data_IF_061172398200
#
_entry.id   IF_061172398200
#
_cell.length_a   1.000
_cell.length_b   1.000
_cell.length_c   1.000
_cell.angle_alpha   90.00
_cell.angle_beta   90.00
_cell.angle_gamma   90.00
#
_symmetry.space_group_name_H-M   'P 1'
#
loop_
_entity.id
_entity.type
_entity.pdbx_description
1 polymer ?
#
# COMPACT_ATOMS: atom_id res chain seq x y z
N UNK A 1 17.89 19.01 23.82
CA UNK A 1 18.14 18.49 22.38
C UNK A 1 16.66 17.77 22.04
N UNK A 2 15.85 16.81 22.90
CA UNK A 2 14.52 16.77 22.36
C UNK A 2 13.52 17.37 21.54
N UNK A 3 13.84 19.00 21.68
CA UNK A 3 12.81 19.86 21.17
C UNK A 3 13.31 19.59 19.90
N UNK A 4 14.76 19.86 19.43
CA UNK A 4 15.56 20.04 18.50
C UNK A 4 15.41 18.47 17.21
N UNK A 5 15.25 17.26 18.00
CA UNK A 5 14.72 16.04 17.03
C UNK A 5 13.24 16.40 16.62
N UNK A 6 12.14 16.75 17.58
CA UNK A 6 11.05 16.96 17.47
C UNK A 6 10.48 17.55 16.33
N UNK A 7 11.33 19.28 16.31
CA UNK A 7 11.25 19.81 15.31
C UNK A 7 11.35 19.33 13.63
N UNK A 8 12.62 18.47 13.95
CA UNK A 8 12.94 17.99 12.58
C UNK A 8 11.64 16.62 12.34
N UNK A 9 11.80 16.06 12.75
CA UNK A 9 10.73 14.79 12.60
C UNK A 9 9.10 15.74 12.25
N UNK A 10 8.72 16.96 12.87
CA UNK A 10 7.27 17.54 12.33
C UNK A 10 7.77 17.76 10.58
N UNK A 11 8.97 18.25 10.36
CA UNK A 11 9.17 18.64 8.99
C UNK A 11 9.45 17.76 8.09
N UNK A 12 9.99 16.66 8.39
CA UNK A 12 10.41 15.55 7.48
C UNK A 12 8.78 14.88 7.21
N UNK A 13 7.99 14.89 8.40
CA UNK A 13 6.36 14.17 8.53
C UNK A 13 5.86 15.56 7.10
N UNK A 14 6.15 16.88 7.53
CA UNK A 14 5.08 17.58 6.86
C UNK A 14 5.59 17.47 4.51
N UNK A 15 6.48 17.83 4.69
CA UNK A 15 7.85 17.40 3.65
C UNK A 15 7.33 16.08 2.96
N UNK A 16 6.91 14.99 3.70
CA UNK A 16 6.74 13.74 3.25
C UNK A 16 4.51 13.64 2.85
N UNK A 17 4.09 14.35 3.71
CA UNK A 17 2.63 14.88 3.39
C UNK A 17 2.73 15.60 2.12
N UNK A 18 3.64 16.62 2.09
CA UNK A 18 3.48 17.13 0.47
C UNK A 18 3.85 16.81 -0.74
N UNK A 19 4.69 15.54 -0.46
CA UNK A 19 5.33 14.97 -1.75
C UNK A 19 4.16 13.55 -1.98
N UNK A 20 3.39 13.15 -0.93
CA UNK A 20 1.99 12.70 -0.88
C UNK A 20 1.41 13.40 -1.49
N UNK A 21 0.80 14.52 -1.42
CA UNK A 21 -0.35 15.71 -2.18
C UNK A 21 -0.06 15.61 -3.64
N UNK A 22 1.24 16.19 -3.81
CA UNK A 22 1.91 16.42 -4.84
C UNK A 22 1.62 14.99 -5.98
N UNK A 23 2.04 13.86 -5.68
CA UNK A 23 1.88 12.60 -6.10
C UNK A 23 0.44 12.25 -6.66
N UNK A 24 -0.33 12.19 -5.34
CA UNK A 24 -2.00 12.14 -5.94
C UNK A 24 -2.11 13.16 -6.55
N UNK A 25 -1.98 14.50 -6.91
CA UNK A 25 -2.42 15.73 -7.48
C UNK A 25 -2.03 14.98 -8.97
N UNK A 26 -1.26 14.67 -9.51
CA UNK A 26 -0.55 14.16 -11.03
C UNK A 26 -0.80 12.81 -11.06
N UNK A 27 -1.72 12.33 -10.21
CA UNK A 27 -2.36 10.71 -10.67
C UNK A 27 -3.69 11.19 -11.03
N UNK A 28 -4.24 10.39 -12.15
CA UNK A 28 -5.75 10.15 -12.04
C UNK A 28 -6.48 9.88 -10.60
N UNK A 29 -7.58 9.67 -10.48
CA UNK A 29 -8.60 9.00 -9.41
C UNK A 29 -8.52 7.17 -9.33
N UNK A 30 -7.91 6.78 -10.81
CA UNK A 30 -7.98 5.28 -10.19
C UNK A 30 -6.33 5.27 -9.64
N UNK A 31 -5.68 6.22 -10.47
CA UNK A 31 -3.86 5.66 -9.74
C UNK A 31 -3.68 6.38 -8.24
N UNK A 32 -4.61 7.17 -7.67
CA UNK A 32 -4.75 7.74 -6.12
C UNK A 32 -5.75 6.83 -5.36
N UNK A 33 -6.75 5.94 -5.73
CA UNK A 33 -7.35 4.84 -5.69
C UNK A 33 -6.22 3.42 -5.01
N UNK A 34 -5.49 3.09 -5.68
CA UNK A 34 -4.62 2.34 -5.98
C UNK A 34 -3.41 2.58 -4.81
N UNK A 35 -2.46 3.98 -5.18
CA UNK A 35 -1.75 4.20 -4.35
C UNK A 35 -2.65 4.05 -2.81
N UNK A 36 -3.55 4.82 -2.40
CA UNK A 36 -4.46 4.75 -1.04
C UNK A 36 -4.05 3.70 -0.34
N UNK A 37 -4.57 1.97 -0.97
CA UNK A 37 -5.14 1.48 -0.83
C UNK A 37 -4.23 0.40 -0.87
N UNK A 38 -2.50 0.02 -1.54
CA UNK A 38 -1.87 -0.32 -1.26
C UNK A 38 -1.52 -0.97 0.33
N UNK A 39 -1.29 0.35 1.23
CA UNK A 39 -1.00 -0.10 2.60
C UNK A 39 -2.08 -0.94 2.92
N UNK A 40 -3.54 -1.04 2.61
CA UNK A 40 -4.09 -2.05 3.27
C UNK A 40 -4.02 -3.05 2.39
N UNK A 41 -3.81 -3.52 1.39
CA UNK A 41 -3.69 -4.53 0.70
C UNK A 41 -2.35 -5.29 1.37
N UNK A 42 -1.38 -4.64 1.79
CA UNK A 42 -0.11 -5.34 2.48
C UNK A 42 -0.61 -5.38 4.38
N UNK A 43 -1.43 -4.74 4.39
CA UNK A 43 -2.12 -5.25 6.13
C UNK A 43 -2.60 -6.44 6.56
N UNK A 44 -3.88 -6.41 5.60
CA UNK A 44 -4.60 -7.71 5.65
C UNK A 44 -4.08 -8.75 4.69
N UNK A 45 -4.64 -10.14 4.66
CA UNK A 45 -4.26 -11.27 4.04
C UNK A 45 -5.87 -11.78 4.06
N UNK A 46 -7.07 -11.77 2.99
CA UNK A 46 -8.03 -12.15 2.64
C UNK A 46 -8.02 -12.70 1.08
N UNK A 47 -9.06 -13.49 0.76
CA UNK A 47 -9.12 -13.93 -0.68
C UNK A 47 -10.22 -12.91 -1.69
N UNK A 48 -10.71 -12.29 -0.78
CA UNK A 48 -11.37 -10.79 -1.20
C UNK A 48 -10.75 -9.51 -1.60
N UNK A 49 -9.53 -10.08 -0.93
CA UNK A 49 -8.55 -9.11 -1.19
C UNK A 49 -7.15 -8.94 -2.24
N UNK A 50 -6.90 -7.47 -3.58
CA UNK A 50 -6.52 -8.44 -4.47
C UNK A 50 -4.89 -8.47 -3.87
N UNK A 51 -4.28 -9.22 -4.59
CA UNK A 51 -2.99 -9.87 -3.90
C UNK A 51 -3.09 -11.20 -3.28
N UNK A 52 -3.85 -11.29 -2.87
CA UNK A 52 -4.24 -12.65 -2.19
C UNK A 52 -3.38 -13.29 -2.84
N UNK A 53 -2.74 -14.15 -2.31
CA UNK A 53 -1.46 -15.54 -2.88
C UNK A 53 -2.21 -16.69 -1.94
N UNK A 54 -1.91 -16.64 -0.34
CA UNK A 54 -2.25 -17.89 0.41
C UNK A 54 -2.67 -17.23 1.91
N UNK A 55 -2.79 -17.87 2.45
CA UNK A 55 -3.96 -17.63 3.90
C UNK A 55 -2.08 -17.30 4.96
N UNK A 56 -1.18 -18.06 4.76
CA UNK A 56 0.08 -17.99 5.33
C UNK A 56 0.77 -16.96 4.69
N UNK A 57 0.65 -16.13 3.81
CA UNK A 57 1.18 -15.03 3.42
C UNK A 57 1.30 -14.16 4.13
N UNK A 58 2.30 -13.61 4.73
CA UNK A 58 3.10 -12.49 5.49
C UNK A 58 2.13 -11.22 5.38
N UNK A 59 1.54 -10.77 6.49
CA UNK A 59 0.47 -9.60 6.15
C UNK A 59 1.01 -8.75 7.96
N UNK A 60 0.11 -7.86 7.95
CA UNK A 60 0.52 -6.60 9.37
C UNK A 60 1.66 -5.72 8.60
N UNK A 61 1.03 -4.80 8.27
CA UNK A 61 1.83 -3.44 8.22
C UNK A 61 1.83 -2.57 10.08
N UNK A 62 2.75 -2.65 9.98
CA UNK A 62 3.43 -1.68 11.79
C UNK A 62 2.63 -0.66 11.78
N UNK A 63 2.03 -0.06 12.59
CA UNK A 63 1.26 1.46 12.47
C UNK A 63 1.02 1.90 11.51
N UNK A 64 0.09 0.55 10.73
CA UNK A 64 -1.04 0.98 9.80
C UNK A 64 -2.30 1.74 10.88
N UNK A 65 -2.95 2.92 10.46
CA UNK A 65 -3.85 3.54 10.52
C UNK A 65 -5.03 3.87 9.25
N UNK A 66 -6.07 3.44 9.14
CA UNK A 66 -6.98 3.70 8.39
C UNK A 66 -7.45 4.47 7.72
N UNK A 67 -6.86 5.54 6.29
CA UNK A 67 -7.03 6.33 6.53
C UNK A 67 -9.11 6.38 6.19
N UNK A 68 -9.85 7.55 5.34
CA UNK A 68 -11.39 7.89 5.33
C UNK A 68 -11.80 6.54 4.34
N UNK A 69 -10.66 6.60 2.71
CA UNK A 69 -10.95 5.87 1.97
C UNK A 69 -10.50 4.27 2.14
N UNK A 70 -9.69 4.07 3.15
CA UNK A 70 -9.43 2.83 3.11
C UNK A 70 -10.20 2.29 4.34
N UNK A 71 -11.05 2.90 4.89
CA UNK A 71 -11.81 2.42 6.13
C UNK A 71 -13.20 2.46 5.01
N UNK A 72 -13.57 2.80 4.05
CA UNK A 72 -14.93 2.83 3.17
C UNK A 72 -14.38 1.28 2.62
N UNK A 73 -13.19 1.35 1.99
CA UNK A 73 -13.19 0.21 0.92
C UNK A 73 -13.21 -1.03 1.98
N UNK A 74 -12.59 -1.15 3.00
CA UNK A 74 -12.80 -1.95 4.16
C UNK A 74 -14.24 -2.09 4.63
N UNK A 75 -14.93 -1.33 4.89
CA UNK A 75 -16.25 -1.14 4.96
C UNK A 75 -17.26 -2.07 3.89
N UNK A 76 -16.78 -1.19 2.91
CA UNK A 76 -17.28 -2.62 1.74
C UNK A 76 -17.01 -4.24 1.28
N UNK A 77 -16.02 -4.11 2.08
CA UNK A 77 -16.03 -5.66 2.32
C UNK A 77 -16.00 -6.63 2.86
N UNK A 78 -16.10 -5.74 4.34
CA UNK A 78 -16.68 -6.29 5.68
C UNK A 78 -18.26 -6.58 5.31
N UNK A 79 -18.81 -5.36 4.61
CA UNK A 79 -20.30 -5.92 4.38
C UNK A 79 -20.44 -7.01 3.20
N UNK A 80 -19.73 -7.56 2.03
CA UNK A 80 -19.63 -8.40 1.05
C UNK A 80 -19.16 -9.61 2.01
N UNK A 81 -18.14 -9.93 3.01
CA UNK A 81 -18.09 -10.67 3.69
C UNK A 81 -19.15 -11.15 4.97
N UNK A 82 -19.89 -10.24 5.36
CA UNK A 82 -21.06 -10.38 6.45
C UNK A 82 -20.22 -9.98 8.25
N UNK A 83 -18.83 -10.20 7.91
CA UNK A 83 -17.94 -9.71 9.07
C UNK A 83 -16.81 -9.39 8.21
N UNK A 84 -15.75 -8.41 9.87
CA UNK A 84 -15.09 -7.75 9.61
C UNK A 84 -13.97 -8.54 9.12
N UNK A 85 -12.62 -7.97 8.64
CA UNK A 85 -11.72 -8.41 8.04
C UNK A 85 -10.52 -9.02 9.56
N UNK A 86 -10.12 -10.44 9.32
CA UNK A 86 -9.30 -10.22 10.64
C UNK A 86 -7.86 -9.58 10.22
N UNK A 87 -7.78 -9.07 11.88
CA UNK A 87 -6.61 -8.55 11.99
C UNK A 87 -5.38 -9.42 11.85
N UNK A 88 -4.26 -9.01 11.28
CA UNK A 88 -3.15 -9.58 11.34
C UNK A 88 -2.74 -10.05 12.67
N UNK A 89 -2.11 -11.25 12.96
CA UNK A 89 -1.88 -11.53 14.51
C UNK A 89 -0.32 -11.09 14.35
N UNK A 90 0.35 -10.75 13.51
CA UNK A 90 1.69 -10.30 13.52
C UNK A 90 2.30 -9.48 12.66
N UNK A 91 3.21 -8.38 13.03
CA UNK A 91 2.93 -7.26 11.69
C UNK A 91 4.46 -7.38 11.10
N UNK A 92 4.48 -8.53 10.38
CA UNK A 92 5.81 -8.94 9.61
C UNK A 92 6.49 -7.96 8.52
N UNK A 93 5.40 -7.10 8.08
CA UNK A 93 5.81 -5.39 7.91
C UNK A 93 5.80 -4.57 8.28
N UNK A 94 6.85 -4.29 8.18
CA UNK A 94 7.89 -2.98 8.83
C UNK A 94 7.54 -1.55 8.74
N UNK A 95 7.78 -1.32 6.89
CA UNK A 95 6.72 -0.13 6.61
C UNK A 95 6.89 -0.59 5.03
N UNK A 96 6.68 0.73 4.28
CA UNK A 96 5.87 0.76 2.80
C UNK A 96 6.87 1.76 2.56
N UNK A 97 7.62 1.76 1.17
CA UNK A 97 8.24 3.39 1.65
C UNK A 97 8.01 3.48 -0.83
N UNK A 98 7.74 4.50 -1.18
CA UNK A 98 7.80 5.01 -2.52
C UNK A 98 9.11 5.86 -2.68
N UNK A 99 9.89 5.26 -3.95
CA UNK A 99 11.00 6.51 -4.60
C UNK A 99 10.65 6.27 -6.26
N UNK A 100 10.94 7.11 -6.62
CA UNK A 100 11.13 7.57 -8.21
C UNK A 100 10.05 8.55 -9.02
N UNK A 101 9.65 8.50 -10.53
CA UNK A 101 8.78 9.06 -10.89
C UNK A 101 7.72 9.75 -10.14
N UNK A 102 7.28 8.80 -9.49
CA UNK A 102 5.91 9.40 -8.49
C UNK A 102 5.94 10.64 -7.82
N UNK A 103 7.43 11.40 -7.61
CA UNK A 103 7.22 12.76 -6.93
C UNK A 103 8.33 13.22 -7.69
N UNK A 104 8.34 13.29 -9.38
CA UNK A 104 9.34 13.75 -9.90
C UNK A 104 7.99 14.69 -11.38
N UNK A 105 8.46 15.42 -12.20
CA UNK A 105 7.75 16.33 -13.02
C UNK A 105 7.47 15.43 -13.86
N UNK A 106 7.85 14.23 -14.00
CA UNK A 106 7.46 13.37 -15.30
C UNK A 106 6.29 11.89 -14.89
N UNK A 107 5.74 12.42 -13.63
CA UNK A 107 4.61 12.04 -13.61
C UNK A 107 3.62 11.58 -14.92
N UNK A 108 3.36 10.59 -15.57
CA UNK A 108 2.35 10.45 -16.27
C UNK A 108 0.88 9.46 -15.65
N UNK A 109 0.25 9.66 -16.22
CA UNK A 109 -1.13 8.61 -15.75
C UNK A 109 -0.75 7.34 -15.98
N UNK A 110 0.44 6.81 -16.55
CA UNK A 110 0.46 5.57 -17.04
C UNK A 110 1.67 5.06 -16.07
N UNK A 111 2.46 5.76 -15.18
CA UNK A 111 4.09 5.91 -15.03
C UNK A 111 3.69 4.36 -13.76
N UNK A 112 4.90 3.88 -13.96
CA UNK A 112 4.96 2.50 -12.68
C UNK A 112 5.02 2.67 -11.58
N UNK A 113 4.10 2.10 -10.28
CA UNK A 113 4.38 2.80 -8.88
C UNK A 113 5.54 1.86 -8.54
N UNK A 114 6.32 2.63 -7.97
CA UNK A 114 8.08 1.81 -7.38
C UNK A 114 7.80 1.61 -5.85
N UNK A 115 7.40 0.73 -5.65
CA UNK A 115 6.96 0.13 -4.37
C UNK A 115 7.93 -0.60 -3.47
N UNK A 116 8.82 -0.09 -2.66
CA UNK A 116 9.46 -0.80 -1.71
C UNK A 116 8.98 -1.46 -0.23
N UNK A 117 9.09 -2.91 0.22
CA UNK A 117 8.23 -3.36 1.10
C UNK A 117 9.54 -3.59 2.05
N UNK A 118 9.58 -2.51 3.16
CA UNK A 118 10.72 -3.40 4.72
C UNK A 118 9.52 -4.39 5.01
N UNK A 119 10.68 -5.36 5.09
CA UNK A 119 10.05 -6.87 5.95
C UNK A 119 10.92 -7.03 7.24
N UNK A 120 10.42 -7.76 8.29
CA UNK A 120 11.47 -8.05 9.45
C UNK A 120 12.78 -8.79 8.79
N UNK A 121 13.80 -8.75 9.40
CA UNK A 121 14.87 -9.55 9.25
C UNK A 121 15.03 -10.85 9.70
N UNK A 122 14.18 -11.12 10.82
CA UNK A 122 13.46 -12.21 11.21
C UNK A 122 12.50 -13.12 9.60
N UNK A 123 12.49 -12.96 8.98
CA UNK A 123 11.57 -13.49 8.16
C UNK A 123 12.08 -14.70 7.37
N UNK A 124 11.62 -15.99 7.63
CA UNK A 124 11.48 -16.70 6.82
C UNK A 124 12.01 -16.58 5.30
N UNK A 125 13.00 -17.61 4.63
CA UNK A 125 12.77 -17.76 3.16
C UNK A 125 11.66 -17.83 2.68
N UNK A 126 10.98 -18.95 2.81
CA UNK A 126 9.63 -19.27 2.30
C UNK A 126 8.49 -18.28 2.58
N UNK A 127 8.14 -17.33 3.43
CA UNK A 127 7.78 -16.05 3.77
C UNK A 127 7.76 -15.23 2.91
N UNK A 128 9.01 -14.75 2.07
CA UNK A 128 9.50 -13.37 1.23
C UNK A 128 9.21 -13.90 0.18
N UNK A 129 9.25 -15.30 -0.57
CA UNK A 129 8.54 -15.86 -1.50
C UNK A 129 7.04 -15.39 -1.84
N UNK A 130 6.29 -15.86 -0.52
CA UNK A 130 5.28 -15.79 -0.64
C UNK A 130 4.56 -14.12 -0.99
N UNK A 131 5.35 -13.17 0.18
CA UNK A 131 5.20 -11.83 -0.01
C UNK A 131 5.73 -11.18 -1.62
N UNK A 132 6.50 -11.88 -2.25
CA UNK A 132 7.12 -11.85 -3.45
C UNK A 132 5.98 -12.23 -4.19
N UNK A 133 5.08 -13.40 -4.33
CA UNK A 133 4.30 -13.92 -4.93
C UNK A 133 3.26 -12.59 -4.89
N UNK A 134 2.78 -12.44 -3.55
CA UNK A 134 1.81 -11.16 -3.49
C UNK A 134 2.02 -9.35 -4.10
N UNK A 135 3.10 -9.44 -3.86
CA UNK A 135 3.51 -8.21 -5.00
C UNK A 135 3.47 -8.33 -6.39
N UNK A 136 3.30 -9.55 -6.97
CA UNK A 136 2.91 -9.93 -8.19
C UNK A 136 1.92 -10.02 -8.57
N UNK A 137 1.13 -10.24 -8.02
CA UNK A 137 -0.25 -10.15 -7.95
C UNK A 137 -1.39 -8.91 -7.97
N UNK A 138 0.01 -7.96 -7.24
CA UNK A 138 -0.54 -6.85 -6.84
C UNK A 138 -0.51 -5.88 -7.86
N UNK A 139 0.97 -6.11 -8.55
CA UNK A 139 0.85 -5.50 -9.70
C UNK A 139 0.36 -5.57 -11.22
N UNK A 140 -0.28 -7.13 -11.20
CA UNK A 140 -1.19 -7.75 -12.20
C UNK A 140 -2.87 -6.85 -11.99
N UNK A 141 -2.71 -6.79 -10.61
CA UNK A 141 -4.06 -6.15 -10.30
C UNK A 141 -3.97 -4.67 -10.80
N UNK A 142 -3.08 -4.37 -10.27
CA UNK A 142 -2.80 -2.59 -11.52
C UNK A 142 -2.74 -2.29 -12.61
N UNK A 143 -2.20 -3.30 -13.02
CA UNK A 143 -2.40 -3.84 -14.53
C UNK A 143 -3.81 -3.52 -15.16
N UNK A 144 -4.28 -4.80 -14.45
CA UNK A 144 -5.63 -5.16 -14.89
C UNK A 144 -6.77 -3.83 -14.68
N UNK A 145 -6.47 -2.99 -13.60
CA UNK A 145 -7.18 -1.41 -13.40
C UNK A 145 -6.59 -0.28 -14.76
N UNK A 146 -5.25 -0.14 -15.56
CA UNK A 146 -4.67 0.32 -16.33
C UNK A 146 -5.16 -0.10 -17.72
N UNK A 147 -5.50 -1.05 -18.34
CA UNK A 147 -6.03 -1.79 -18.99
C UNK A 147 -7.79 -2.00 -19.33
N UNK A 148 -8.23 -1.28 -18.36
CA UNK A 148 -9.19 -1.27 -18.04
C UNK A 148 -9.61 0.60 -19.00
N UNK A 149 -8.56 1.41 -19.18
CA UNK A 149 -8.46 2.46 -19.31
C UNK A 149 -8.34 2.88 -21.15
N UNK A 150 -7.73 1.31 -21.78
CA UNK A 150 -7.74 1.29 -22.83
C UNK A 150 -9.20 0.53 -24.15
N UNK A 151 -10.46 0.05 -23.44
CA UNK A 151 -10.84 -0.19 -24.08
C UNK A 151 -12.56 0.49 -23.93
N UNK A 152 -12.26 2.05 -24.55
CA UNK A 152 -13.59 3.07 -25.18
C UNK A 152 -13.65 2.99 -26.74
#
# INVERSE_FOLDING_TARGET
MQAYTQTLIQRLDTLNQQRIERALALMDLQGQRVFQLIPALFHFNHPIIPGFYEANSPSGLFGFEANELQQQFLDDIALALGQPLPQPSQNEILGLYTMGSTSSIGQSTSSDLDIWVCISPQMSTKSRELLSNKCLLITDWQKALGLKRTSS
#
